data_IF_084152860153
#
_entry.id   IF_084152860153
#
_cell.length_a   1.000
_cell.length_b   1.000
_cell.length_c   1.000
_cell.angle_alpha   90.00
_cell.angle_beta   90.00
_cell.angle_gamma   90.00
#
_symmetry.space_group_name_H-M   'P 1'
#
loop_
_entity.id
_entity.type
_entity.pdbx_description
1 polymer ?
#
# COMPACT_ATOMS: atom_id res chain seq x y z
N UNK A 1 -2.56 -20.06 -6.62
CA UNK A 1 -1.71 -19.13 -5.66
C UNK A 1 -3.18 -18.27 -5.71
N UNK A 2 -3.64 -18.33 -3.71
CA UNK A 2 -4.58 -17.53 -3.34
C UNK A 2 -4.44 -16.13 -3.00
N UNK A 3 -4.70 -14.93 -3.77
CA UNK A 3 -4.19 -13.21 -3.14
C UNK A 3 -5.27 -13.17 -2.34
N UNK A 4 -5.19 -12.60 -1.56
CA UNK A 4 -6.24 -11.55 -0.71
C UNK A 4 -6.09 -10.01 -0.41
N UNK A 5 -6.60 -9.53 -1.56
CA UNK A 5 -6.66 -7.96 -0.88
C UNK A 5 -7.04 -7.38 0.06
N UNK A 6 -6.63 -6.54 1.06
CA UNK A 6 -6.77 -5.73 2.24
C UNK A 6 -6.86 -4.55 1.91
N UNK A 7 -7.89 -3.63 1.67
CA UNK A 7 -7.37 -2.57 1.11
C UNK A 7 -8.41 -0.81 1.31
N UNK A 8 -7.77 0.01 1.48
CA UNK A 8 -8.68 1.38 1.55
C UNK A 8 -7.96 2.49 1.05
N UNK A 9 -8.84 3.48 -0.12
CA UNK A 9 -10.07 3.68 0.37
C UNK A 9 -10.47 3.28 -1.28
N UNK A 10 -11.85 3.04 -1.43
CA UNK A 10 -12.77 2.64 -2.99
C UNK A 10 -11.93 2.75 -4.21
N UNK A 11 -11.67 3.76 -4.43
CA UNK A 11 -11.38 4.04 -5.75
C UNK A 11 -9.85 3.35 -5.86
N UNK A 12 -8.99 3.60 -5.19
CA UNK A 12 -7.14 3.21 -5.23
C UNK A 12 -7.68 1.29 -5.21
N UNK A 13 -8.35 1.26 -4.46
CA UNK A 13 -9.30 -0.74 -4.49
C UNK A 13 -9.20 -1.11 -5.67
N UNK A 14 -10.19 -0.47 -6.23
CA UNK A 14 -10.88 -0.75 -7.66
C UNK A 14 -9.78 -0.61 -8.30
N UNK A 15 -8.96 0.51 -8.68
CA UNK A 15 -7.89 0.79 -9.66
C UNK A 15 -6.76 -0.38 -9.30
N UNK A 16 -6.40 -1.03 -8.55
CA UNK A 16 -5.36 -2.29 -7.90
C UNK A 16 -6.02 -3.39 -8.86
N UNK A 17 -7.35 -3.20 -8.28
CA UNK A 17 -7.73 -4.26 -9.03
C UNK A 17 -8.01 -4.77 -10.71
N UNK A 18 -8.17 -4.04 -10.98
CA UNK A 18 -8.44 -3.91 -12.69
C UNK A 18 -7.07 -3.82 -13.17
N UNK A 19 -6.02 -3.02 -13.07
CA UNK A 19 -4.77 -3.50 -12.95
C UNK A 19 -3.85 -4.70 -12.97
N UNK A 20 -4.78 -5.21 -11.65
CA UNK A 20 -3.93 -6.80 -11.51
C UNK A 20 -4.37 -7.45 -12.62
N UNK A 21 -5.66 -7.52 -13.00
CA UNK A 21 -6.33 -8.56 -13.83
C UNK A 21 -5.80 -8.56 -14.95
N UNK A 22 -5.06 -7.10 -15.62
CA UNK A 22 -4.47 -7.27 -16.69
C UNK A 22 -2.88 -7.92 -16.76
N UNK A 23 -2.82 -7.81 -15.49
CA UNK A 23 -1.45 -8.82 -15.69
C UNK A 23 -1.59 -10.46 -14.91
N UNK A 24 -2.72 -10.64 -14.67
CA UNK A 24 -3.08 -12.19 -14.78
C UNK A 24 -2.60 -12.25 -12.77
N UNK A 25 -3.00 -11.21 -12.51
CA UNK A 25 -2.87 -11.27 -11.03
C UNK A 25 -4.51 -11.21 -10.59
N UNK A 26 -5.04 -12.29 -9.74
CA UNK A 26 -6.58 -12.38 -9.67
C UNK A 26 -7.03 -12.04 -7.66
N UNK A 27 -7.78 -11.27 -7.38
CA UNK A 27 -8.20 -11.46 -6.13
C UNK A 27 -9.27 -12.45 -6.05
N UNK A 28 -8.62 -13.55 -4.85
CA UNK A 28 -10.12 -14.40 -4.68
C UNK A 28 -11.07 -13.39 -3.72
N UNK A 29 -10.69 -12.79 -2.75
CA UNK A 29 -11.06 -12.16 -2.04
C UNK A 29 -10.81 -10.83 -1.56
N UNK A 30 -11.43 -9.61 -1.97
CA UNK A 30 -11.13 -8.01 -1.13
C UNK A 30 -11.94 -7.94 0.08
N UNK A 31 -11.08 -7.61 1.03
CA UNK A 31 -11.73 -6.72 2.21
C UNK A 31 -11.01 -6.15 2.62
N UNK A 32 -12.07 -5.00 2.67
CA UNK A 32 -12.36 -3.50 3.00
C UNK A 32 -12.02 -3.49 4.86
N UNK A 33 -11.56 -2.43 4.72
CA UNK A 33 -10.94 -1.78 6.00
C UNK A 33 -12.28 -0.15 6.35
N UNK A 34 -13.25 -0.54 6.98
CA UNK A 34 -14.16 0.16 6.97
C UNK A 34 -15.51 0.06 6.79
N UNK A 35 -16.22 0.74 6.87
CA UNK A 35 -17.87 0.41 6.99
C UNK A 35 -18.28 0.18 5.79
N UNK A 36 -19.30 -0.93 5.11
CA UNK A 36 -20.12 -0.95 4.23
C UNK A 36 -20.97 0.35 3.96
N UNK A 37 -20.88 1.52 3.22
CA UNK A 37 -21.53 2.10 2.68
C UNK A 37 -21.42 2.53 1.39
N UNK A 38 -22.58 3.63 0.76
CA UNK A 38 -23.01 4.07 -0.72
C UNK A 38 -21.13 4.37 -1.55
N UNK A 39 -20.42 4.82 -0.87
CA UNK A 39 -19.44 4.93 -1.14
C UNK A 39 -18.47 3.53 -1.67
N UNK A 40 -18.55 2.52 -1.68
CA UNK A 40 -18.79 1.25 -2.31
C UNK A 40 -19.35 0.77 -3.68
N UNK A 41 -20.17 1.52 -3.21
CA UNK A 41 -21.20 0.84 -4.73
C UNK A 41 -20.61 -0.10 -6.00
N UNK A 42 -19.65 0.98 -6.43
CA UNK A 42 -18.74 0.86 -7.52
C UNK A 42 -17.97 -0.68 -7.12
N UNK A 43 -17.64 -0.96 -6.47
CA UNK A 43 -16.65 -2.12 -5.64
C UNK A 43 -17.43 -2.81 -6.03
N UNK A 44 -18.73 -3.49 -5.26
CA UNK A 44 -19.92 -4.07 -5.60
C UNK A 44 -20.21 -4.50 -6.94
N UNK A 45 -20.36 -3.59 -7.62
CA UNK A 45 -20.58 -3.85 -9.10
C UNK A 45 -19.28 -4.73 -9.72
N UNK A 46 -18.32 -4.40 -8.87
CA UNK A 46 -16.84 -4.87 -9.83
C UNK A 46 -17.35 -6.58 -9.02
N UNK A 47 -17.36 -6.70 -8.25
CA UNK A 47 -17.01 -7.59 -6.98
C UNK A 47 -18.07 -8.99 -7.86
N UNK A 48 -19.35 -8.65 -8.51
CA UNK A 48 -20.20 -9.32 -9.15
C UNK A 48 -19.84 -9.65 -10.53
N UNK A 49 -19.35 -8.43 -11.10
CA UNK A 49 -18.77 -8.58 -12.86
C UNK A 49 -17.03 -9.32 -12.49
N UNK A 50 -16.64 -9.44 -11.56
CA UNK A 50 -15.04 -9.96 -11.74
C UNK A 50 -14.76 -11.30 -10.98
N UNK A 51 -15.91 -11.46 -10.19
CA UNK A 51 -16.27 -12.71 -9.52
C UNK A 51 -15.16 -12.76 -8.17
N UNK A 52 -15.08 -11.93 -7.48
CA UNK A 52 -14.29 -11.82 -6.16
C UNK A 52 -15.34 -11.67 -4.90
N UNK A 53 -15.26 -12.31 -3.96
CA UNK A 53 -15.57 -12.25 -2.66
C UNK A 53 -15.23 -10.81 -1.94
N UNK A 54 -16.72 -9.72 -1.63
CA UNK A 54 -16.30 -8.24 -0.92
C UNK A 54 -16.55 -8.83 -0.12
N UNK A 55 -15.84 -8.28 1.17
CA UNK A 55 -15.90 -8.03 2.62
C UNK A 55 -16.00 -6.70 3.38
N UNK A 56 -16.34 -6.38 4.21
CA UNK A 56 -15.95 -5.17 5.30
C UNK A 56 -15.91 -5.76 6.86
N UNK A 57 -14.59 -5.29 7.17
CA UNK A 57 -14.52 -5.06 8.47
C UNK A 57 -13.98 -3.54 9.10
N UNK A 58 -14.41 -3.83 10.49
CA UNK A 58 -13.83 -2.54 10.98
C UNK A 58 -11.88 -2.30 11.15
N UNK A 59 -11.82 -3.22 11.79
CA UNK A 59 -10.23 -2.93 12.21
C UNK A 59 -9.81 -4.87 11.64
N UNK A 60 -9.11 -5.35 11.26
CA UNK A 60 -7.95 -6.43 10.42
C UNK A 60 -7.33 -6.77 11.82
N UNK A 61 -7.23 -6.37 12.95
CA UNK A 61 -6.83 -6.90 14.20
C UNK A 61 -7.88 -7.43 15.11
N UNK A 62 -9.49 -6.73 14.89
CA UNK A 62 -10.45 -7.46 15.70
C UNK A 62 -10.51 -8.78 15.61
N UNK A 63 -11.38 -9.48 16.35
CA UNK A 63 -12.26 -10.76 16.17
C UNK A 63 -12.43 -11.36 15.39
N UNK A 64 -13.38 -10.09 14.61
CA UNK A 64 -13.94 -10.47 13.17
C UNK A 64 -13.26 -9.91 11.85
N UNK A 65 -12.44 -9.47 11.80
CA UNK A 65 -11.22 -9.25 10.99
C UNK A 65 -9.84 -10.58 11.05
N UNK A 66 -9.57 -10.96 12.52
CA UNK A 66 -9.11 -12.39 12.54
C UNK A 66 -9.53 -13.29 12.13
N UNK A 67 -10.73 -13.88 12.41
CA UNK A 67 -11.72 -14.96 11.88
C UNK A 67 -11.99 -14.87 10.54
N UNK A 68 -12.47 -14.01 9.97
CA UNK A 68 -12.27 -13.63 8.34
C UNK A 68 -11.08 -13.95 7.41
N UNK A 69 -10.02 -12.92 8.06
CA UNK A 69 -8.75 -13.51 7.16
C UNK A 69 -8.61 -14.76 7.21
N UNK A 70 -8.94 -16.09 8.46
CA UNK A 70 -8.41 -16.60 8.41
C UNK A 70 -8.87 -18.12 7.82
N UNK A 71 -10.73 -17.61 8.06
CA UNK A 71 -11.23 -18.39 6.73
C UNK A 71 -11.36 -18.26 5.75
N UNK A 72 -10.43 -16.98 5.02
CA UNK A 72 -10.31 -16.99 3.45
C UNK A 72 -8.92 -17.59 3.31
N UNK A 73 -7.82 -17.86 4.38
CA UNK A 73 -6.86 -18.61 3.96
C UNK A 73 -6.14 -18.09 3.33
N UNK A 74 -5.44 -16.76 2.56
CA UNK A 74 -4.94 -16.39 1.59
C UNK A 74 -3.65 -17.17 1.46
N UNK A 75 -3.12 -17.19 0.47
CA UNK A 75 -1.56 -17.69 0.25
C UNK A 75 -1.04 -16.33 0.36
N UNK A 76 -1.45 -15.55 -0.16
CA UNK A 76 -0.80 -14.01 -0.03
C UNK A 76 -1.80 -12.84 0.32
N UNK A 77 -1.63 -11.83 1.70
CA UNK A 77 -2.36 -11.31 1.92
C UNK A 77 -1.79 -10.00 1.36
N UNK A 78 -2.04 -8.99 -0.06
CA UNK A 78 -1.39 -7.76 -0.10
C UNK A 78 -2.29 -6.40 0.24
N UNK A 79 -1.54 -5.91 1.11
CA UNK A 79 -1.93 -4.72 2.07
C UNK A 79 -2.23 -3.62 1.42
N UNK A 80 -2.67 -2.65 1.59
CA UNK A 80 -3.33 -1.03 0.99
C UNK A 80 -3.96 -0.57 2.10
N UNK A 81 -3.60 -0.88 3.43
CA UNK A 81 -4.39 0.17 4.42
C UNK A 81 -3.57 0.99 5.56
N UNK A 82 -3.65 1.76 6.15
CA UNK A 82 -2.73 2.58 7.19
C UNK A 82 -2.71 1.58 8.97
N UNK A 83 -3.73 0.86 9.15
CA UNK A 83 -3.55 -0.13 10.27
C UNK A 83 -2.18 -0.68 9.92
N UNK A 84 -2.02 -1.04 11.35
CA UNK A 84 -0.36 -1.99 11.84
C UNK A 84 -1.11 -3.17 12.00
N UNK A 85 -0.51 -4.13 11.24
CA UNK A 85 -0.94 -5.60 10.95
C UNK A 85 -0.42 -6.41 12.37
N UNK A 86 -1.01 -6.54 13.30
CA UNK A 86 -0.15 -7.99 14.35
C UNK A 86 -0.10 -9.13 13.85
N UNK A 87 0.89 -9.49 14.36
CA UNK A 87 1.18 -11.17 14.25
C UNK A 87 0.71 -12.21 14.13
N UNK A 88 -1.04 -12.00 14.97
CA UNK A 88 -1.89 -13.24 14.48
C UNK A 88 -2.40 -12.89 13.28
N UNK A 89 -2.51 -11.77 12.72
CA UNK A 89 -2.96 -11.56 11.01
C UNK A 89 -1.59 -11.92 9.97
N UNK A 90 -0.19 -11.25 10.25
CA UNK A 90 0.70 -11.54 9.49
C UNK A 90 0.92 -12.69 9.65
N UNK A 91 0.46 -13.94 10.59
CA UNK A 91 0.80 -15.60 10.73
C UNK A 91 -0.06 -16.30 9.88
N UNK A 92 -1.10 -15.77 9.05
CA UNK A 92 -2.28 -16.54 7.97
C UNK A 92 -1.60 -16.91 6.91
N UNK A 93 -1.42 -15.60 6.05
CA UNK A 93 -0.84 -15.84 4.76
C UNK A 93 0.23 -17.11 4.86
N UNK A 94 -0.18 -18.01 3.88
CA UNK A 94 0.83 -19.00 3.66
C UNK A 94 2.48 -18.85 3.00
N UNK A 95 2.06 -18.14 2.71
CA UNK A 95 3.75 -17.53 1.83
C UNK A 95 4.14 -16.20 2.07
N UNK A 96 3.14 -15.33 2.04
CA UNK A 96 3.95 -13.88 2.67
C UNK A 96 2.69 -12.66 2.50
N UNK A 97 2.98 -11.90 3.36
CA UNK A 97 1.72 -10.52 3.37
C UNK A 97 3.01 -9.47 2.97
N UNK A 98 2.62 -8.24 1.63
CA UNK A 98 3.06 -7.88 1.16
C UNK A 98 2.39 -6.34 1.38
N UNK A 99 2.88 -5.41 1.56
CA UNK A 99 2.56 -3.99 1.70
C UNK A 99 3.10 -3.22 0.52
N UNK A 100 1.88 -2.38 0.00
CA UNK A 100 2.49 -0.84 -1.03
C UNK A 100 2.36 0.71 0.12
N UNK A 101 3.77 0.70 0.43
CA UNK A 101 3.76 1.82 0.71
C UNK A 101 4.25 3.23 -0.13
N UNK A 102 3.85 4.03 0.54
CA UNK A 102 3.63 5.69 -0.20
C UNK A 102 4.79 6.61 -0.15
N UNK A 103 6.09 5.77 0.14
CA UNK A 103 7.74 6.27 0.21
C UNK A 103 8.28 5.71 -0.12
N UNK A 104 9.77 6.27 -0.41
CA UNK A 104 11.03 5.54 -0.88
C UNK A 104 11.41 4.52 0.68
N UNK A 105 11.59 3.76 0.55
CA UNK A 105 12.28 2.72 1.75
C UNK A 105 13.76 2.32 1.57
N UNK A 106 14.68 2.62 2.56
CA UNK A 106 13.99 2.93 3.96
C UNK A 106 14.11 3.80 4.45
N UNK A 107 14.44 4.83 3.69
CA UNK A 107 14.58 6.11 3.83
C UNK A 107 13.70 7.42 4.38
N UNK A 108 12.12 6.39 4.12
CA UNK A 108 11.20 7.55 4.34
C UNK A 108 9.73 6.22 5.38
N UNK A 109 10.29 5.71 6.10
CA UNK A 109 9.51 4.25 6.82
C UNK A 109 8.26 5.62 7.39
N UNK A 110 6.63 4.79 7.37
CA UNK A 110 5.58 5.78 8.47
C UNK A 110 4.92 6.93 7.77
N UNK A 111 4.06 7.81 8.51
CA UNK A 111 3.24 8.29 8.04
C UNK A 111 3.72 9.58 7.27
N UNK A 112 3.08 10.29 6.09
CA UNK A 112 3.50 11.29 5.41
C UNK A 112 4.76 11.23 4.50
N UNK A 113 5.39 10.40 4.10
CA UNK A 113 6.51 10.05 3.44
C UNK A 113 6.67 10.84 2.13
N UNK A 114 5.58 11.67 1.66
CA UNK A 114 6.02 11.86 0.84
C UNK A 114 5.79 13.71 0.78
N UNK A 115 5.64 13.81 2.49
CA UNK A 115 6.16 15.61 2.62
C UNK A 115 7.54 15.41 3.60
N UNK A 116 7.77 14.11 3.82
CA UNK A 116 9.31 14.52 4.78
C UNK A 116 10.34 14.35 4.16
N UNK A 117 9.92 13.68 2.58
CA UNK A 117 10.78 13.57 1.63
C UNK A 117 11.12 14.68 0.47
N UNK A 118 10.07 15.43 0.58
CA UNK A 118 10.24 16.96 -0.04
C UNK A 118 10.81 17.85 1.35
N UNK A 119 10.24 17.72 2.32
CA UNK A 119 11.44 18.42 3.03
C UNK A 119 12.86 18.53 3.14
N UNK A 120 13.11 17.39 3.41
CA UNK A 120 14.46 16.83 3.40
C UNK A 120 15.28 17.05 1.97
N UNK A 121 14.74 17.39 1.09
CA UNK A 121 15.08 17.29 0.07
C UNK A 121 15.82 15.77 -0.98
N UNK A 122 14.97 14.90 0.03
CA UNK A 122 14.98 13.24 -0.27
C UNK A 122 13.72 13.06 -2.19
N UNK A 123 14.21 11.88 -2.13
CA UNK A 123 12.83 11.06 -3.45
C UNK A 123 11.56 10.45 -3.12
N UNK A 124 10.67 11.87 -3.82
CA UNK A 124 9.79 11.26 -3.62
C UNK A 124 9.18 9.70 -4.28
N UNK A 125 8.13 8.91 -4.00
CA UNK A 125 7.82 7.65 -4.73
C UNK A 125 7.18 6.22 -4.01
N UNK A 126 7.28 5.15 -5.00
CA UNK A 126 6.42 4.68 -3.81
C UNK A 126 7.49 3.08 -3.44
N UNK A 127 7.40 1.93 -2.61
CA UNK A 127 7.77 0.87 -2.11
C UNK A 127 6.90 -0.03 -1.90
N UNK A 128 7.20 -1.34 -2.42
CA UNK A 128 6.26 -2.46 -2.03
C UNK A 128 7.43 -3.26 -1.23
N UNK A 129 6.88 -4.04 -0.31
CA UNK A 129 7.66 -4.97 0.69
C UNK A 129 7.00 -6.10 1.58
N UNK A 130 7.91 -6.60 1.63
CA UNK A 130 7.65 -7.95 2.78
C UNK A 130 7.21 -7.47 4.25
N UNK A 131 5.78 -7.90 4.33
CA UNK A 131 5.85 -7.24 6.31
C UNK A 131 5.72 -8.19 7.03
N UNK A 132 6.85 -7.58 8.06
CA UNK A 132 7.26 -7.89 9.78
C UNK A 132 6.73 -7.34 10.77
N UNK A 133 7.36 -7.62 11.72
CA UNK A 133 6.88 -7.30 12.88
C UNK A 133 7.07 -5.36 13.30
N UNK A 134 7.78 -5.03 12.26
CA UNK A 134 8.10 -3.69 12.48
C UNK A 134 7.23 -2.61 11.19
N UNK A 135 7.42 -1.36 11.66
CA UNK A 135 6.62 -0.33 10.43
C UNK A 135 7.53 -0.11 9.86
N UNK A 136 7.08 -0.72 8.60
CA UNK A 136 7.63 -0.82 7.00
C UNK A 136 9.07 -1.06 6.97
N UNK A 137 9.72 -2.51 8.11
CA UNK A 137 11.32 -2.63 7.81
C UNK A 137 11.23 -3.98 7.24
N UNK A 138 10.84 -4.63 6.74
CA UNK A 138 10.80 -5.97 6.22
C UNK A 138 11.03 -5.42 4.61
N UNK A 139 11.59 -6.60 3.88
CA UNK A 139 12.32 -6.66 2.47
C UNK A 139 12.01 -6.11 1.81
N UNK A 140 12.51 -5.12 0.71
CA UNK A 140 11.99 -4.49 -0.37
C UNK A 140 11.82 -5.32 -1.71
N UNK A 141 10.73 -5.62 -2.05
CA UNK A 141 10.87 -6.16 -3.47
C UNK A 141 11.00 -5.11 -4.83
N UNK A 142 9.93 -4.31 -4.29
CA UNK A 142 9.86 -3.10 -5.58
C UNK A 142 10.17 -1.46 -5.33
N UNK A 143 10.44 -0.70 -5.86
CA UNK A 143 10.60 0.68 -5.29
C UNK A 143 11.16 1.51 -6.44
N UNK A 144 10.34 2.47 -6.88
CA UNK A 144 10.02 3.22 -7.68
C UNK A 144 10.15 4.89 -7.60
N UNK A 145 11.21 5.53 -7.95
CA UNK A 145 11.11 6.70 -7.44
C UNK A 145 9.92 8.03 -8.31
N UNK A 146 9.24 9.08 -7.97
CA UNK A 146 8.89 10.01 -8.91
C UNK A 146 9.40 11.24 -8.85
N UNK A 147 9.69 11.64 -9.81
CA UNK A 147 10.25 12.75 -10.51
C UNK A 147 9.55 13.93 -10.19
N UNK A 148 9.64 14.92 -9.19
CA UNK A 148 9.25 16.20 -9.19
C UNK A 148 9.25 16.82 -10.45
N UNK A 149 8.13 17.51 -10.70
CA UNK A 149 8.03 18.58 -12.17
C UNK A 149 8.25 20.09 -11.86
N UNK A 150 8.08 20.94 -12.22
CA UNK A 150 7.83 22.62 -12.26
C UNK A 150 6.29 22.84 -12.24
N UNK A 151 6.03 23.16 -11.10
CA UNK A 151 4.36 23.52 -11.23
C UNK A 151 4.06 22.32 -10.63
N UNK A 152 4.65 21.50 -9.58
CA UNK A 152 4.04 20.35 -9.00
C UNK A 152 3.52 20.70 -7.63
N UNK A 153 2.48 20.54 -7.40
CA UNK A 153 1.62 20.63 -5.98
C UNK A 153 1.63 19.54 -5.29
N UNK A 154 1.70 19.31 -3.51
CA UNK A 154 1.12 18.40 -3.00
C UNK A 154 0.65 17.53 -3.40
N UNK A 155 -0.68 17.75 -4.02
CA UNK A 155 -1.72 17.34 -4.49
C UNK A 155 -1.47 16.38 -5.95
N UNK A 156 -0.52 17.06 -7.02
CA UNK A 156 -0.71 16.70 -8.29
C UNK A 156 0.59 15.65 -7.76
N UNK A 157 1.54 15.74 -7.06
CA UNK A 157 2.72 14.62 -6.73
C UNK A 157 1.84 13.51 -5.99
N UNK A 158 0.71 13.91 -5.50
CA UNK A 158 0.15 12.79 -4.16
C UNK A 158 -0.85 11.79 -5.57
N UNK A 159 -1.50 12.64 -5.92
CA UNK A 159 -1.90 11.86 -7.31
C UNK A 159 -1.55 10.99 -8.61
N UNK A 160 -0.68 11.81 -8.74
CA UNK A 160 0.72 10.88 -9.53
C UNK A 160 0.81 9.69 -8.69
N UNK A 161 1.68 9.46 -7.68
CA UNK A 161 2.07 8.45 -6.67
C UNK A 161 0.53 7.10 -6.69
N UNK A 162 -0.59 7.70 -5.95
CA UNK A 162 -1.44 6.92 -5.97
C UNK A 162 -1.84 6.60 -7.09
N UNK A 163 -2.07 6.96 -8.33
CA UNK A 163 -2.72 6.81 -9.19
C UNK A 163 -2.24 6.06 -10.44
N UNK A 164 -0.93 6.45 -10.56
CA UNK A 164 0.12 6.26 -11.62
C UNK A 164 0.94 5.01 -10.98
N UNK A 165 2.08 5.34 -9.99
CA UNK A 165 3.21 4.44 -9.58
C UNK A 165 2.42 3.26 -8.62
N UNK A 166 1.64 3.44 -7.55
CA UNK A 166 1.41 2.52 -6.69
C UNK A 166 0.84 1.11 -7.28
N UNK A 167 0.28 1.18 -8.05
CA UNK A 167 -0.30 0.15 -8.75
C UNK A 167 0.65 -0.50 -9.75
N UNK A 168 1.69 -0.34 -10.01
CA UNK A 168 2.75 -0.84 -10.75
C UNK A 168 3.81 -1.17 -9.99
N UNK A 169 4.27 -0.80 -9.04
CA UNK A 169 4.93 -0.96 -7.80
C UNK A 169 4.22 -2.39 -7.45
N UNK A 170 3.16 -2.59 -6.91
CA UNK A 170 2.21 -3.30 -6.21
C UNK A 170 2.04 -4.73 -7.09
N UNK A 171 2.05 -4.44 -8.17
CA UNK A 171 1.42 -5.58 -8.85
C UNK A 171 2.54 -6.05 -9.58
N UNK A 172 3.70 -5.55 -10.08
CA UNK A 172 5.27 -6.23 -10.01
C UNK A 172 5.44 -6.94 -9.05
N UNK A 173 5.53 -6.40 -7.77
CA UNK A 173 5.83 -7.22 -6.09
C UNK A 173 5.41 -8.71 -6.30
N UNK A 174 3.35 -8.51 -6.03
CA UNK A 174 2.86 -9.56 -6.22
C UNK A 174 3.37 -11.01 -7.69
N UNK A 175 3.64 -10.14 -8.55
CA UNK A 175 4.66 -10.93 -9.60
C UNK A 175 5.34 -11.90 -9.19
N UNK A 176 6.19 -10.74 -8.66
CA UNK A 176 7.56 -11.98 -7.80
C UNK A 176 7.09 -12.89 -7.37
N UNK A 177 6.06 -12.42 -5.95
CA UNK A 177 6.05 -13.20 -5.01
C UNK A 177 5.26 -14.88 -5.70
N UNK A 178 4.71 -14.46 -7.29
CA UNK A 178 4.08 -15.01 -7.61
C UNK A 178 4.87 -16.41 -8.43
N UNK A 179 6.07 -15.99 -8.77
CA UNK A 179 7.21 -16.66 -9.00
C UNK A 179 8.41 -17.45 -8.16
N UNK A 180 8.04 -17.31 -7.05
CA UNK A 180 8.38 -17.68 -5.72
C UNK A 180 9.60 -16.82 -5.11
N UNK A 181 9.42 -15.39 -5.76
CA UNK A 181 10.66 -14.69 -5.27
C UNK A 181 10.11 -13.96 -4.24
N UNK A 182 10.20 -14.83 -3.00
CA UNK A 182 9.64 -13.74 -1.41
C UNK A 182 10.97 -13.84 -0.78
N UNK A 183 11.79 -12.95 -1.63
CA UNK A 183 12.79 -12.22 -0.60
C UNK A 183 13.02 -11.08 -1.31
N UNK A 184 13.51 -9.85 -0.71
CA UNK A 184 13.94 -8.63 -1.21
C UNK A 184 15.22 -8.13 -0.72
N UNK A 185 15.00 -6.82 -0.79
CA UNK A 185 16.45 -6.63 -0.37
C UNK A 185 15.79 -5.63 0.65
N UNK A 186 17.30 -6.46 1.74
CA UNK A 186 17.25 -6.24 3.48
C UNK A 186 17.47 -4.81 3.49
N UNK A 187 16.51 -4.57 4.78
CA UNK A 187 16.65 -3.10 5.17
C UNK A 187 17.55 -2.98 6.31
N UNK A 188 18.47 -2.18 6.41
CA UNK A 188 19.48 -1.87 7.22
C UNK A 188 18.80 -0.84 8.13
N UNK A 189 18.60 -0.81 9.50
CA UNK A 189 18.20 0.17 10.86
C UNK A 189 18.92 1.35 10.61
N UNK A 190 19.89 1.69 10.67
CA UNK A 190 20.48 2.76 9.96
C UNK A 190 20.36 3.84 9.04
N UNK A 191 19.64 3.37 7.96
CA UNK A 191 19.40 3.53 6.87
C UNK A 191 18.37 4.32 6.05
N UNK A 192 17.39 4.66 6.94
CA UNK A 192 16.20 5.03 7.49
C UNK A 192 15.45 5.71 8.58
N UNK A 193 14.40 6.19 8.10
CA UNK A 193 13.81 7.04 9.84
C UNK A 193 12.64 6.52 9.87
N UNK A 194 11.76 6.88 10.85
CA UNK A 194 10.45 6.44 11.20
C UNK A 194 9.77 7.71 11.10
N UNK A 195 8.48 8.29 10.32
CA UNK A 195 8.00 9.30 10.41
C UNK A 195 6.67 9.07 10.50
N UNK A 196 6.09 10.42 11.11
CA UNK A 196 4.55 10.48 11.96
C UNK A 196 3.80 11.27 11.21
N UNK A 197 2.76 11.35 10.98
CA UNK A 197 1.80 12.83 10.80
C UNK A 197 2.52 14.36 10.86
N UNK A 198 3.00 14.84 9.57
CA UNK A 198 3.66 16.40 9.35
C UNK A 198 2.25 16.88 10.20
N UNK A 199 3.36 18.30 11.18
CA UNK A 199 2.83 19.50 11.54
C UNK A 199 1.96 19.99 10.64
N UNK A 200 0.66 20.61 10.99
CA UNK A 200 0.39 21.08 9.27
C UNK A 200 1.02 22.57 8.88
N UNK A 201 1.96 22.86 10.40
CA UNK A 201 2.70 24.47 10.08
C UNK A 201 3.96 23.52 8.89
N UNK A 202 4.49 22.76 9.33
CA UNK A 202 5.68 22.44 8.54
C UNK A 202 5.36 21.72 7.20
N UNK A 203 3.92 21.21 6.51
CA UNK A 203 3.11 21.12 5.34
C UNK A 203 2.97 22.53 4.65
N UNK A 204 2.56 23.36 5.09
CA UNK A 204 2.83 24.48 4.42
C UNK A 204 4.20 24.95 4.06
N UNK A 205 5.28 25.02 4.45
CA UNK A 205 6.58 25.06 4.25
C UNK A 205 7.02 23.64 2.94
N UNK A 206 6.15 22.78 2.85
CA UNK A 206 6.24 21.58 1.76
C UNK A 206 5.41 21.97 0.25
N UNK A 207 4.79 22.92 0.66
CA UNK A 207 3.80 23.31 -0.26
C UNK A 207 4.60 24.51 -0.78
N UNK A 208 5.25 25.75 -0.09
CA UNK A 208 6.53 26.57 -0.45
C UNK A 208 7.39 26.19 -1.00
N UNK A 209 8.09 25.22 -0.80
CA UNK A 209 9.04 24.47 -1.80
C UNK A 209 8.89 23.85 -3.39
N UNK A 210 7.78 23.04 -3.29
CA UNK A 210 7.37 22.70 -4.18
C UNK A 210 6.95 24.06 -5.16
N UNK A 211 6.33 25.19 -4.89
CA UNK A 211 6.27 26.32 -5.79
C UNK A 211 7.53 26.97 -5.82
N UNK A 212 8.74 26.65 -5.61
CA UNK A 212 9.63 27.10 -5.70
C UNK A 212 10.73 26.35 -6.90
N UNK A 213 10.19 25.15 -6.92
CA UNK A 213 10.89 24.30 -8.22
C UNK A 213 10.34 25.08 -9.62
N UNK A 214 10.95 25.65 -9.92
CA UNK A 214 10.58 26.54 -11.20
C UNK A 214 11.83 25.87 -12.38
#
# INVERSE_FOLDING_TARGET
MKFCLLSTPPLITIHIIYQAQTQNIKFADVVIVGNDSQQYDLLRENAHNDRFNLHFIDDPNSKEGLALIKAIAPDVLAVNVFNILRKPILAIPKIATVNIHTGILPQYRGLDSRRWAILEGGSVGVSAHLVDEGLDTGEILVRRKLELQPGDTIKTVTDRNYYTNKWQVFIEALLKVQRGEVRGIKQEVNEGKQYFIMHPKLAKIVDLMLESIN
#
